data_IF_276499793668
#
_entry.id   IF_276499793668
#
_cell.length_a   1.000
_cell.length_b   1.000
_cell.length_c   1.000
_cell.angle_alpha   90.00
_cell.angle_beta   90.00
_cell.angle_gamma   90.00
#
_symmetry.space_group_name_H-M   'P 1'
#
loop_
_entity.id
_entity.type
_entity.pdbx_description
1 polymer ?
#
# COMPACT_ATOMS: atom_id res chain seq x y z
N UNK A 1 3.84 -19.40 -16.23
CA UNK A 1 2.79 -19.70 -14.47
C UNK A 1 1.62 -20.63 -14.63
N UNK A 2 1.87 -21.62 -14.61
CA UNK A 2 0.93 -22.64 -15.02
C UNK A 2 0.87 -23.80 -13.85
N UNK A 3 1.10 -23.26 -12.72
CA UNK A 3 1.14 -24.10 -11.33
C UNK A 3 -0.32 -24.13 -10.92
N UNK A 4 -1.29 -25.38 -10.75
CA UNK A 4 -2.77 -25.29 -10.23
C UNK A 4 -4.03 -24.15 -11.47
N UNK A 5 -3.52 -24.74 -12.92
CA UNK A 5 -4.50 -25.01 -13.70
C UNK A 5 -5.14 -23.80 -14.34
N UNK A 6 -4.32 -22.42 -13.52
CA UNK A 6 -4.27 -20.81 -14.66
C UNK A 6 -3.65 -20.86 -15.36
N UNK A 7 -3.66 -19.82 -16.23
CA UNK A 7 -2.77 -19.49 -17.05
C UNK A 7 -3.09 -17.68 -16.95
N UNK A 8 -1.82 -17.19 -16.16
CA UNK A 8 -2.03 -15.64 -16.31
C UNK A 8 -1.88 -15.02 -17.57
N UNK A 9 -2.96 -13.99 -17.57
CA UNK A 9 -3.06 -13.16 -18.76
C UNK A 9 -2.81 -11.85 -18.35
N UNK A 10 -2.73 -11.23 -17.74
CA UNK A 10 -1.98 -10.01 -17.17
C UNK A 10 -1.23 -10.33 -16.11
N UNK A 11 0.00 -9.18 -15.69
CA UNK A 11 0.37 -8.82 -14.75
C UNK A 11 1.05 -8.02 -14.74
N UNK A 12 0.36 -6.56 -13.95
CA UNK A 12 0.71 -5.11 -13.90
C UNK A 12 1.43 -4.87 -12.37
N UNK A 13 2.42 -4.33 -12.42
CA UNK A 13 3.34 -3.48 -11.61
C UNK A 13 2.43 -2.31 -11.24
N UNK A 14 1.94 -2.26 -10.06
CA UNK A 14 1.28 -1.02 -9.27
C UNK A 14 1.68 -0.14 -8.09
N UNK A 15 3.39 -0.72 -8.07
CA UNK A 15 4.38 -0.24 -6.76
C UNK A 15 4.35 1.37 -6.53
N UNK A 16 4.15 1.67 -8.29
CA UNK A 16 4.71 3.56 -8.16
C UNK A 16 3.31 4.21 -7.59
N UNK A 17 2.18 3.42 -8.44
CA UNK A 17 0.79 3.83 -7.84
C UNK A 17 0.32 3.95 -6.56
N UNK A 18 1.11 3.05 -6.02
CA UNK A 18 0.37 2.16 -4.45
C UNK A 18 1.22 3.52 -3.87
N UNK A 19 2.49 3.41 -3.75
CA UNK A 19 3.36 4.30 -2.67
C UNK A 19 2.58 5.79 -2.88
N UNK A 20 2.74 6.66 -4.47
CA UNK A 20 1.93 8.19 -4.29
C UNK A 20 0.49 8.18 -3.71
N UNK A 21 -0.29 7.09 -3.54
CA UNK A 21 -1.39 6.80 -2.77
C UNK A 21 -1.43 6.76 -1.44
N UNK A 22 0.32 6.22 -0.68
CA UNK A 22 0.78 6.57 0.80
C UNK A 22 1.17 7.37 0.60
N UNK A 23 1.40 8.21 0.12
CA UNK A 23 2.15 10.09 0.52
C UNK A 23 1.38 10.98 -0.14
N UNK A 24 -0.34 10.90 -1.11
CA UNK A 24 -1.26 11.62 -0.48
C UNK A 24 -2.18 11.38 0.67
N UNK A 25 -2.16 9.82 1.19
CA UNK A 25 -2.30 9.64 2.79
C UNK A 25 -1.76 10.53 3.80
N UNK A 26 -0.50 10.27 3.64
CA UNK A 26 0.63 11.25 4.70
C UNK A 26 0.33 12.51 4.57
N UNK A 27 0.29 13.06 2.98
CA UNK A 27 0.27 14.83 3.26
C UNK A 27 -1.48 14.77 3.83
N UNK A 28 -2.72 14.01 3.73
CA UNK A 28 -4.04 14.83 4.21
C UNK A 28 -3.91 14.25 5.88
N UNK A 29 -3.12 13.49 6.51
CA UNK A 29 -3.22 13.40 8.01
C UNK A 29 -2.22 14.53 8.63
N UNK A 30 -1.12 14.92 7.44
CA UNK A 30 -0.60 15.78 8.17
C UNK A 30 -1.09 17.26 8.64
N UNK A 31 -1.66 17.81 7.40
CA UNK A 31 -2.79 19.12 7.01
C UNK A 31 -4.00 19.23 7.57
N UNK A 32 -4.59 17.78 7.77
CA UNK A 32 -5.79 18.16 8.74
C UNK A 32 -5.97 17.88 10.09
N UNK A 33 -4.48 17.51 10.67
CA UNK A 33 -4.34 17.72 11.96
C UNK A 33 -4.87 16.36 12.68
N UNK A 34 -5.10 15.75 12.15
CA UNK A 34 -5.79 14.17 12.45
C UNK A 34 -4.81 13.41 13.41
N UNK A 35 -3.82 13.48 13.80
CA UNK A 35 -2.63 13.19 14.53
C UNK A 35 -3.52 13.33 15.78
N UNK A 36 -3.50 14.95 16.14
CA UNK A 36 -3.99 15.12 16.86
C UNK A 36 -5.35 14.52 17.70
N UNK A 37 -6.38 13.95 17.38
CA UNK A 37 -7.48 13.34 17.28
C UNK A 37 -7.42 12.24 17.17
N UNK A 38 -6.58 11.49 16.69
CA UNK A 38 -6.05 10.06 16.55
C UNK A 38 -5.19 9.97 18.13
N UNK A 39 -5.01 10.75 19.29
CA UNK A 39 -4.42 10.43 20.50
C UNK A 39 -5.45 10.89 21.06
N UNK A 40 -6.79 11.12 21.31
CA UNK A 40 -8.05 11.16 21.81
C UNK A 40 -8.82 9.70 21.40
N UNK A 41 -8.63 9.00 20.01
CA UNK A 41 -9.29 8.20 19.83
C UNK A 41 -8.77 6.30 20.05
N UNK A 42 -7.39 6.40 19.38
CA UNK A 42 -6.58 5.57 20.33
C UNK A 42 -5.05 5.38 20.11
N UNK A 43 -4.31 4.84 20.27
CA UNK A 43 -2.57 4.83 20.33
C UNK A 43 -2.73 3.94 18.98
N UNK A 44 -3.27 2.78 18.46
CA UNK A 44 -2.85 1.84 17.68
C UNK A 44 -3.51 3.17 16.16
N UNK A 45 -4.45 3.88 16.33
CA UNK A 45 -4.07 5.28 15.26
C UNK A 45 -2.78 5.84 14.85
N UNK A 46 -2.57 6.06 15.95
CA UNK A 46 -1.41 6.85 16.38
C UNK A 46 0.10 6.19 15.34
N UNK A 47 0.28 5.29 15.94
CA UNK A 47 1.21 4.04 15.33
C UNK A 47 1.54 3.95 13.78
N UNK A 48 -0.34 3.88 13.44
CA UNK A 48 -0.52 3.44 11.88
C UNK A 48 -0.15 4.62 11.56
N UNK A 49 -0.46 5.85 11.96
CA UNK A 49 0.04 7.42 10.77
C UNK A 49 1.52 7.18 11.03
N UNK A 50 2.40 7.08 11.93
CA UNK A 50 3.30 7.42 12.25
C UNK A 50 3.95 6.47 11.20
N UNK A 51 3.71 5.08 11.39
CA UNK A 51 4.07 4.22 10.24
C UNK A 51 4.45 4.51 9.24
N UNK A 52 3.88 5.82 8.36
CA UNK A 52 3.80 5.67 7.02
C UNK A 52 4.96 6.13 6.17
N UNK A 53 5.89 6.80 7.16
CA UNK A 53 7.39 6.88 6.56
C UNK A 53 7.80 5.88 6.15
N UNK A 54 7.80 4.61 7.83
CA UNK A 54 8.54 3.57 7.17
C UNK A 54 7.77 2.40 5.82
N UNK A 55 6.39 2.84 5.62
CA UNK A 55 5.94 2.05 4.73
C UNK A 55 5.94 2.78 3.15
N UNK A 56 6.42 4.21 2.97
CA UNK A 56 6.74 4.60 2.00
C UNK A 56 8.26 3.82 1.76
N UNK A 57 9.22 4.27 2.75
CA UNK A 57 10.68 3.65 2.65
C UNK A 57 10.38 2.31 2.00
N UNK A 58 9.90 1.55 2.45
CA UNK A 58 9.65 0.05 2.10
C UNK A 58 9.58 0.09 0.48
N UNK A 59 8.32 0.74 0.06
CA UNK A 59 7.95 0.71 -1.36
C UNK A 59 9.18 1.64 -2.26
N UNK A 60 9.96 2.77 -1.78
CA UNK A 60 11.13 3.16 -2.11
C UNK A 60 12.16 2.51 -2.35
N UNK A 61 12.92 1.63 -1.42
CA UNK A 61 13.70 0.75 -1.00
C UNK A 61 13.71 -0.63 -2.18
N UNK A 62 12.18 -0.98 -2.88
CA UNK A 62 12.35 -2.23 -3.35
C UNK A 62 11.96 -2.95 -2.19
N UNK A 63 12.00 -2.64 -1.06
CA UNK A 63 11.46 -3.47 -0.43
C UNK A 63 10.15 -4.30 0.12
N UNK A 64 9.05 -3.15 -0.68
CA UNK A 64 7.88 -3.61 -0.79
C UNK A 64 7.43 -3.14 -2.61
N UNK A 65 7.07 -4.32 -2.90
CA UNK A 65 6.22 -4.14 -4.05
C UNK A 65 4.83 -4.85 -4.28
N UNK A 66 3.95 -4.21 -5.42
CA UNK A 66 2.18 -3.93 -5.17
C UNK A 66 2.47 -4.11 -6.88
N UNK A 67 1.54 -5.53 -6.66
CA UNK A 67 1.24 -6.21 -7.86
C UNK A 67 -0.18 -6.74 -7.98
N UNK A 68 -0.65 -6.75 -9.76
CA UNK A 68 -1.95 -7.40 -9.50
C UNK A 68 -2.21 -8.36 -10.80
N UNK A 69 -2.19 -9.86 -10.54
CA UNK A 69 -2.71 -10.72 -11.63
C UNK A 69 -3.75 -10.92 -11.85
N UNK A 70 -4.07 -10.93 -13.20
CA UNK A 70 -5.21 -11.58 -13.67
C UNK A 70 -4.42 -13.15 -14.40
N UNK A 71 -5.53 -13.49 -14.23
CA UNK A 71 -5.21 -15.51 -14.71
C UNK A 71 -6.74 -15.76 -15.15
N UNK A 72 -6.78 -16.66 -16.35
CA UNK A 72 -7.99 -17.72 -16.58
C UNK A 72 -7.95 -19.03 -15.88
N UNK A 73 -9.27 -19.58 -16.01
CA UNK A 73 -8.94 -20.78 -15.60
C UNK A 73 -8.66 -21.72 -17.36
N UNK A 74 -7.45 -22.86 -17.30
CA UNK A 74 -7.43 -23.69 -18.82
C UNK A 74 -8.61 -24.59 -18.54
N UNK A 75 -9.46 -24.37 -19.65
CA UNK A 75 -10.92 -25.36 -19.83
C UNK A 75 -10.08 -27.16 -19.60
#
# INVERSE_FOLDING_TARGET
MTDGGLRVTYNEDWTDRVARTWEICKQRVQRSGVRHIAKVLDREQVDFIDGFDTLLNAYRSGAMQYGAIVAEKQA
#
